data_IF_754915179912
#
_entry.id   IF_754915179912
#
_cell.length_a   1.000
_cell.length_b   1.000
_cell.length_c   1.000
_cell.angle_alpha   90.00
_cell.angle_beta   90.00
_cell.angle_gamma   90.00
#
_symmetry.space_group_name_H-M   'P 1'
#
loop_
_entity.id
_entity.type
_entity.pdbx_description
1 polymer ?
#
# COMPACT_ATOMS: atom_id res chain seq x y z
N UNK A 1 8.19 -8.32 29.76
CA UNK A 1 7.40 -9.41 29.25
C UNK A 1 8.28 -9.49 27.78
N UNK A 2 8.51 -10.83 26.42
CA UNK A 2 8.97 -10.81 25.61
C UNK A 2 8.58 -10.30 24.53
N UNK A 3 9.18 -8.99 24.00
CA UNK A 3 8.54 -7.90 22.75
C UNK A 3 9.37 -8.50 21.22
N UNK A 4 8.21 -9.06 20.50
CA UNK A 4 8.47 -9.61 19.05
C UNK A 4 8.70 -9.06 18.37
N UNK A 5 8.40 -7.80 18.12
CA UNK A 5 9.05 -6.25 17.65
C UNK A 5 10.56 -6.58 17.76
N UNK A 6 10.77 -6.24 18.76
CA UNK A 6 11.93 -5.77 19.17
C UNK A 6 12.99 -7.14 18.94
N UNK A 7 12.66 -8.24 19.54
CA UNK A 7 12.94 -9.60 18.99
C UNK A 7 13.72 -9.79 17.80
N UNK A 8 12.59 -9.30 16.88
CA UNK A 8 12.92 -9.61 15.01
C UNK A 8 13.75 -8.51 14.65
N UNK A 9 13.62 -7.22 15.24
CA UNK A 9 14.66 -6.16 14.70
C UNK A 9 16.19 -6.52 14.95
N UNK A 10 16.15 -6.78 15.74
CA UNK A 10 17.32 -7.60 16.62
C UNK A 10 18.40 -8.26 15.74
N UNK A 11 17.53 -9.52 15.50
CA UNK A 11 17.68 -10.49 14.89
C UNK A 11 17.69 -10.10 13.45
N UNK A 12 17.23 -9.58 12.79
CA UNK A 12 17.49 -9.07 11.45
C UNK A 12 18.76 -8.46 11.52
N UNK A 13 19.01 -7.09 12.32
CA UNK A 13 20.19 -6.68 12.10
C UNK A 13 21.27 -7.36 12.45
N UNK A 14 21.17 -8.55 13.53
CA UNK A 14 22.47 -9.08 13.27
C UNK A 14 22.61 -10.43 11.90
N UNK A 15 22.23 -9.87 11.08
CA UNK A 15 22.45 -10.69 9.91
C UNK A 15 22.62 -9.51 8.70
N UNK A 16 22.56 -8.12 9.31
CA UNK A 16 22.64 -7.48 8.20
C UNK A 16 22.11 -7.15 7.31
N UNK A 17 20.27 -7.52 7.74
CA UNK A 17 19.24 -7.26 6.95
C UNK A 17 18.56 -5.99 7.80
N UNK A 18 18.21 -5.37 6.82
CA UNK A 18 17.30 -4.16 7.29
C UNK A 18 15.53 -4.84 8.13
N UNK A 19 15.15 -4.28 9.07
CA UNK A 19 13.66 -4.42 9.43
C UNK A 19 12.77 -3.31 9.11
N UNK A 20 11.63 -3.84 8.62
CA UNK A 20 10.16 -2.97 7.91
C UNK A 20 8.95 -3.54 8.82
N UNK A 21 8.52 -2.52 9.32
CA UNK A 21 6.86 -3.21 9.75
C UNK A 21 5.98 -2.69 8.77
N UNK A 22 5.11 -3.74 8.49
CA UNK A 22 3.87 -3.41 7.93
C UNK A 22 1.97 -3.36 8.64
N UNK A 23 1.82 -2.32 8.31
CA UNK A 23 0.63 -1.59 8.55
C UNK A 23 -0.47 -1.70 7.66
N UNK A 24 -1.77 -2.09 8.22
CA UNK A 24 -3.32 -1.80 7.88
C UNK A 24 -3.46 -0.40 8.86
N UNK A 25 -3.17 1.07 7.65
CA UNK A 25 -3.38 1.85 9.17
C UNK A 25 -5.18 1.87 9.15
N UNK A 26 -5.90 1.89 8.26
CA UNK A 26 -7.38 2.12 8.37
C UNK A 26 -8.08 0.75 8.80
N UNK A 27 -7.68 -0.77 8.46
CA UNK A 27 -8.75 -1.45 8.32
C UNK A 27 -8.96 -1.93 9.81
N UNK A 28 -10.23 -1.83 10.35
CA UNK A 28 -11.01 -2.31 11.40
C UNK A 28 -11.16 -3.62 11.73
N UNK A 29 -11.86 -4.29 10.49
CA UNK A 29 -12.41 -5.72 10.31
C UNK A 29 -12.80 -5.89 8.81
N UNK A 30 -12.61 -7.37 8.10
CA UNK A 30 -13.07 -7.60 6.58
C UNK A 30 -14.33 -8.49 7.46
N UNK A 31 -14.73 -8.67 8.23
CA UNK A 31 -16.56 -9.61 9.07
C UNK A 31 -17.18 -8.51 9.70
N UNK A 32 -17.54 -7.95 9.06
CA UNK A 32 -18.62 -7.10 9.88
C UNK A 32 -18.45 -6.22 10.90
N UNK A 33 -18.96 -5.09 11.12
CA UNK A 33 -19.00 -4.18 12.57
C UNK A 33 -19.07 -5.06 13.94
N UNK A 34 -19.76 -6.21 14.27
CA UNK A 34 -19.99 -6.88 15.13
C UNK A 34 -18.48 -8.24 15.21
N UNK A 35 -17.63 -7.59 14.76
CA UNK A 35 -16.85 -8.87 14.64
C UNK A 35 -15.85 -8.85 16.23
N UNK A 36 -15.91 -7.20 16.58
CA UNK A 36 -14.91 -7.28 17.88
C UNK A 36 -15.80 -6.34 18.94
N UNK A 37 -15.41 -6.37 20.10
CA UNK A 37 -16.70 -6.10 21.24
C UNK A 37 -15.77 -5.92 22.58
N UNK A 38 -14.26 -5.55 22.69
CA UNK A 38 -13.89 -5.05 23.50
C UNK A 38 -14.36 -3.66 24.06
N UNK A 39 -13.88 -3.18 25.02
CA UNK A 39 -14.34 -1.76 25.87
C UNK A 39 -13.68 -0.47 24.89
N UNK A 40 -12.90 -1.08 24.03
CA UNK A 40 -12.52 -0.07 23.30
C UNK A 40 -13.06 0.11 21.94
N UNK A 41 -13.30 -1.56 21.98
CA UNK A 41 -14.15 -1.40 20.37
C UNK A 41 -15.23 -0.91 21.07
N UNK A 42 -15.78 -0.58 21.56
CA UNK A 42 -17.42 -0.47 21.46
C UNK A 42 -17.38 1.09 22.05
N UNK A 43 -16.21 1.61 22.64
CA UNK A 43 -15.96 3.22 22.58
C UNK A 43 -15.80 3.80 20.99
N UNK A 44 -15.15 3.15 20.00
CA UNK A 44 -14.91 3.73 18.81
C UNK A 44 -16.12 3.56 18.27
N UNK A 45 -17.30 2.49 17.94
CA UNK A 45 -18.15 2.23 17.61
C UNK A 45 -19.30 3.82 18.23
N UNK A 46 -19.35 3.94 19.26
CA UNK A 46 -20.03 5.01 20.02
C UNK A 46 -19.59 5.96 19.82
N UNK A 47 -18.46 6.76 19.17
CA UNK A 47 -17.77 7.55 18.72
C UNK A 47 -17.73 7.91 17.52
N UNK A 48 -18.50 7.13 16.51
CA UNK A 48 -19.14 6.99 15.27
C UNK A 48 -17.47 6.98 14.53
N UNK A 49 -16.49 6.35 15.04
CA UNK A 49 -15.42 6.04 14.41
C UNK A 49 -15.15 5.25 13.80
N UNK A 50 -16.06 4.43 13.43
CA UNK A 50 -15.98 3.23 12.16
C UNK A 50 -17.13 3.52 11.22
N UNK A 51 -16.56 3.44 9.82
CA UNK A 51 -17.71 3.13 8.95
C UNK A 51 -17.45 2.03 8.36
N UNK A 52 -18.79 1.63 7.48
CA UNK A 52 -19.15 0.10 6.91
C UNK A 52 -19.15 0.36 5.65
N UNK A 53 -18.39 -0.44 4.58
CA UNK A 53 -18.49 -0.27 3.36
C UNK A 53 -20.09 -0.53 2.65
N UNK A 54 -19.74 -0.66 1.80
CA UNK A 54 -21.65 -0.62 0.91
C UNK A 54 -22.09 -2.65 0.85
N UNK A 55 -20.66 -3.59 0.92
CA UNK A 55 -21.31 -4.81 1.08
C UNK A 55 -21.12 -5.14 2.28
N UNK A 56 -21.40 -4.13 3.36
CA UNK A 56 -21.40 -4.59 4.89
C UNK A 56 -20.50 -5.52 5.51
N UNK A 57 -19.69 -6.00 5.09
CA UNK A 57 -18.19 -6.75 5.54
C UNK A 57 -17.22 -6.14 6.23
N UNK A 58 -16.69 -4.85 5.45
CA UNK A 58 -15.31 -4.33 5.12
C UNK A 58 -15.90 -3.04 6.63
N UNK A 59 -14.60 -2.91 7.84
CA UNK A 59 -14.95 -2.22 8.30
C UNK A 59 -13.87 -1.45 8.37
N UNK A 60 -13.77 -0.06 8.42
CA UNK A 60 -12.52 1.12 8.42
C UNK A 60 -12.82 2.26 9.57
N UNK A 61 -11.44 2.17 9.97
CA UNK A 61 -11.26 3.43 10.72
C UNK A 61 -11.92 4.81 9.73
N UNK A 62 -13.25 5.59 10.34
CA UNK A 62 -13.49 7.19 9.33
C UNK A 62 -12.36 7.96 9.61
N UNK A 63 -11.90 7.99 7.81
CA UNK A 63 -10.77 8.58 7.27
C UNK A 63 -11.35 10.05 7.60
N UNK A 64 -12.45 10.72 7.07
CA UNK A 64 -12.90 11.82 7.82
C UNK A 64 -12.43 12.02 8.92
N UNK A 65 -12.21 11.70 9.73
CA UNK A 65 -12.03 11.96 11.54
C UNK A 65 -10.85 12.18 11.45
N UNK A 66 -10.32 13.50 12.11
CA UNK A 66 -9.15 14.17 12.92
C UNK A 66 -8.76 13.10 13.84
N UNK A 67 -9.73 12.49 15.06
CA UNK A 67 -9.31 11.84 15.49
C UNK A 67 -8.58 10.53 15.12
N UNK A 68 -9.07 9.42 14.12
CA UNK A 68 -8.40 8.80 13.24
C UNK A 68 -7.03 8.86 12.88
N UNK A 69 -7.10 9.71 12.35
CA UNK A 69 -5.37 10.47 11.93
C UNK A 69 -4.39 10.95 12.83
N UNK A 70 -4.63 11.26 14.09
CA UNK A 70 -4.37 11.13 15.22
C UNK A 70 -3.75 9.65 15.95
N UNK A 71 -4.97 9.08 15.48
CA UNK A 71 -4.67 7.46 16.28
C UNK A 71 -3.32 6.96 15.32
N UNK A 72 -3.92 6.90 14.03
CA UNK A 72 -2.86 6.13 13.25
C UNK A 72 -1.18 7.18 13.36
N UNK A 73 -1.49 8.17 13.72
CA UNK A 73 -0.24 9.16 13.77
C UNK A 73 0.87 8.73 15.53
N UNK A 74 -0.02 8.08 16.10
CA UNK A 74 0.46 8.10 17.07
C UNK A 74 0.92 6.65 17.50
N UNK A 75 0.44 6.01 17.31
CA UNK A 75 0.46 4.76 16.80
C UNK A 75 1.81 4.60 16.15
N UNK A 76 2.32 4.90 14.60
CA UNK A 76 3.33 5.54 14.00
C UNK A 76 4.40 5.94 15.15
N UNK A 77 3.95 7.36 15.57
CA UNK A 77 5.21 7.73 16.78
C UNK A 77 5.53 6.61 18.07
N UNK A 78 4.46 5.86 18.13
CA UNK A 78 5.22 4.67 19.31
C UNK A 78 6.12 4.11 18.77
N UNK A 79 5.68 2.94 17.35
CA UNK A 79 6.86 2.37 17.11
C UNK A 79 8.23 2.73 16.16
N UNK A 80 7.95 3.83 15.50
CA UNK A 80 9.56 4.75 15.51
C UNK A 80 10.22 5.35 16.06
N UNK A 81 9.98 5.43 17.46
CA UNK A 81 10.68 6.13 19.11
C UNK A 81 11.13 5.17 19.65
N UNK A 82 10.25 3.44 19.54
CA UNK A 82 10.18 2.42 20.35
C UNK A 82 11.25 1.47 19.89
N UNK A 83 11.53 1.34 18.60
CA UNK A 83 12.13 0.24 18.00
C UNK A 83 13.00 0.67 16.79
N UNK A 84 14.40 0.38 16.75
CA UNK A 84 15.21 0.39 15.64
C UNK A 84 14.97 -0.25 14.70
N UNK A 85 13.96 0.28 13.86
CA UNK A 85 13.24 0.23 12.58
C UNK A 85 13.89 0.40 11.39
N UNK A 86 14.22 -0.25 10.06
CA UNK A 86 14.42 1.01 8.91
C UNK A 86 13.53 1.45 7.92
N UNK A 87 12.44 0.80 8.08
CA UNK A 87 11.24 1.37 7.27
C UNK A 87 10.03 0.61 8.10
N UNK A 88 8.77 1.75 6.97
CA UNK A 88 7.60 1.04 7.57
C UNK A 88 6.65 1.05 5.87
N UNK A 89 5.68 0.10 5.90
CA UNK A 89 5.16 -0.13 4.75
C UNK A 89 3.16 -0.11 4.93
N UNK A 90 2.68 0.63 4.53
CA UNK A 90 1.58 0.54 4.38
C UNK A 90 0.61 -0.02 3.74
N UNK A 91 -0.53 -0.93 3.81
CA UNK A 91 -0.90 -1.75 2.62
C UNK A 91 -1.93 -0.73 2.37
N UNK A 92 -2.81 -1.73 1.18
CA UNK A 92 -3.24 -0.84 0.43
C UNK A 92 -5.50 -0.61 0.62
N UNK A 93 -5.62 -0.64 2.07
CA UNK A 93 -6.78 -0.59 2.92
C UNK A 93 -6.88 0.74 3.58
N UNK A 94 -7.67 1.62 2.71
CA UNK A 94 -8.32 3.10 2.90
C UNK A 94 -9.65 3.01 2.94
N UNK A 95 -10.44 3.59 2.51
CA UNK A 95 -12.23 3.31 2.82
C UNK A 95 -12.19 1.81 2.56
N UNK A 96 -13.78 1.52 3.05
CA UNK A 96 -13.63 0.10 3.02
C UNK A 96 -13.56 -0.58 1.94
N UNK A 97 -12.99 -1.59 1.29
CA UNK A 97 -13.26 -2.28 0.06
C UNK A 97 -14.53 -2.49 0.03
N UNK A 98 -15.00 -2.78 -1.17
CA UNK A 98 -16.51 -2.30 -1.95
C UNK A 98 -17.11 -0.95 -1.98
N UNK A 99 -15.94 -0.47 -1.42
CA UNK A 99 -16.75 0.91 -1.84
C UNK A 99 -17.54 2.11 -0.80
N UNK A 100 -17.63 3.43 -0.90
CA UNK A 100 -18.73 3.48 0.26
C UNK A 100 -19.04 4.72 -1.04
N UNK A 101 -21.02 4.67 -0.78
CA UNK A 101 -21.28 5.39 -1.66
C UNK A 101 -21.18 7.32 -1.50
N UNK A 102 -20.90 7.80 -2.95
CA UNK A 102 -21.15 9.21 -3.26
C UNK A 102 -22.25 10.22 -2.96
N UNK A 103 -23.43 9.78 -2.02
CA UNK A 103 -24.37 10.38 -2.15
C UNK A 103 -24.66 10.99 -0.58
N UNK A 104 -25.88 11.08 -0.32
CA UNK A 104 -26.07 12.01 1.59
C UNK A 104 -26.24 10.82 2.37
N UNK A 105 -26.66 9.51 2.02
CA UNK A 105 -26.80 8.52 2.64
C UNK A 105 -25.45 8.11 2.87
N UNK A 106 -23.85 8.77 2.47
CA UNK A 106 -22.79 8.07 2.86
C UNK A 106 -22.57 8.44 4.28
N UNK A 107 -21.65 7.29 4.69
CA UNK A 107 -21.24 7.22 6.43
C UNK A 107 -20.74 8.85 6.73
N UNK A 108 -19.86 9.15 5.97
CA UNK A 108 -19.16 10.23 6.30
C UNK A 108 -19.82 11.20 5.46
N UNK A 109 -20.98 11.93 5.30
CA UNK A 109 -21.29 12.76 4.52
C UNK A 109 -21.82 14.09 5.30
N UNK A 110 -21.85 13.86 6.80
CA UNK A 110 -22.14 14.99 7.75
C UNK A 110 -20.81 15.70 7.39
N UNK A 111 -19.38 15.07 8.00
CA UNK A 111 -18.23 15.62 7.79
C UNK A 111 -17.78 16.17 6.89
N UNK A 112 -18.18 15.84 5.22
CA UNK A 112 -18.30 16.48 4.53
C UNK A 112 -18.70 17.53 4.20
N UNK A 113 -20.10 17.71 4.42
CA UNK A 113 -20.92 18.67 4.48
C UNK A 113 -20.43 19.99 5.52
N UNK A 114 -19.69 19.38 7.07
CA UNK A 114 -19.49 20.17 7.48
C UNK A 114 -18.10 21.10 7.32
N UNK A 115 -17.31 20.41 6.58
CA UNK A 115 -15.88 20.75 5.80
C UNK A 115 -15.89 22.13 5.34
N UNK A 116 -16.64 22.60 4.64
CA UNK A 116 -17.16 23.37 4.11
C UNK A 116 -16.48 23.41 2.39
N UNK A 117 -16.13 22.00 2.21
CA UNK A 117 -14.97 22.16 1.27
C UNK A 117 -16.01 22.16 -0.48
N UNK A 118 -15.22 22.58 -1.29
CA UNK A 118 -16.39 22.87 -2.66
C UNK A 118 -15.45 21.31 -3.76
N UNK A 119 -15.32 20.36 -3.59
CA UNK A 119 -14.41 19.55 -3.90
C UNK A 119 -15.58 18.07 -3.76
N UNK A 120 -15.34 17.26 -5.17
CA UNK A 120 -16.54 16.22 -5.11
C UNK A 120 -16.08 15.59 -3.83
N UNK A 121 -17.26 14.58 -3.22
CA UNK A 121 -17.39 13.54 -2.10
C UNK A 121 -16.02 12.72 -1.73
N UNK A 122 -15.62 12.21 -3.67
CA UNK A 122 -14.52 11.39 -3.81
C UNK A 122 -12.89 12.04 -3.93
N UNK A 123 -13.11 13.46 -4.26
CA UNK A 123 -11.81 14.02 -4.12
C UNK A 123 -11.66 14.28 -2.95
N UNK A 124 -12.83 15.00 -1.78
CA UNK A 124 -12.09 15.42 -0.48
C UNK A 124 -11.97 13.81 -0.01
N UNK A 125 -12.56 12.91 0.25
CA UNK A 125 -12.13 11.62 0.57
C UNK A 125 -10.69 11.42 0.34
N UNK A 126 -10.10 11.10 -1.37
CA UNK A 126 -9.05 11.32 -1.23
C UNK A 126 -7.61 12.10 -0.69
N UNK A 127 -8.18 13.36 -0.56
CA UNK A 127 -7.57 14.10 0.14
C UNK A 127 -7.20 14.03 1.97
N UNK A 128 -8.53 13.21 2.52
CA UNK A 128 -8.26 13.05 3.73
C UNK A 128 -7.04 12.05 4.20
N UNK A 129 -7.46 11.19 2.94
CA UNK A 129 -6.18 9.63 3.11
C UNK A 129 -4.62 10.68 2.38
N UNK A 130 -4.56 11.19 1.44
CA UNK A 130 -3.84 11.82 1.51
C UNK A 130 -3.05 12.78 2.71
N UNK A 131 -3.50 13.51 3.93
CA UNK A 131 -3.27 14.37 4.49
C UNK A 131 -2.84 13.26 5.63
N UNK A 132 -3.55 11.97 5.37
CA UNK A 132 -2.77 11.40 6.64
C UNK A 132 -1.42 10.63 5.95
N UNK A 133 -1.24 10.25 4.84
CA UNK A 133 -0.32 9.67 4.50
C UNK A 133 1.04 10.85 4.55
N UNK A 134 0.93 12.12 4.76
CA UNK A 134 1.93 13.45 4.56
C UNK A 134 1.98 13.31 6.23
N UNK A 135 1.14 13.25 7.26
CA UNK A 135 1.14 13.68 8.80
C UNK A 135 2.16 12.32 9.24
N UNK A 136 1.82 11.22 8.33
CA UNK A 136 2.92 9.84 9.06
C UNK A 136 4.14 10.15 8.18
N UNK A 137 4.28 10.57 6.67
CA UNK A 137 5.68 11.10 6.49
C UNK A 137 6.65 12.18 7.41
N UNK A 138 5.93 12.82 7.70
CA UNK A 138 6.34 14.43 8.24
C UNK A 138 6.59 13.70 9.76
N UNK A 139 5.52 12.98 10.20
CA UNK A 139 6.01 12.67 11.66
C UNK A 139 6.91 11.30 11.82
N UNK A 140 7.36 10.50 10.38
CA UNK A 140 8.40 9.72 10.66
C UNK A 140 10.10 10.13 10.80
N UNK A 141 10.07 11.42 9.73
CA UNK A 141 10.75 12.09 8.76
C UNK A 141 11.37 12.92 10.11
N UNK A 142 10.34 13.52 10.61
CA UNK A 142 10.76 14.51 11.87
C UNK A 142 11.70 13.70 13.14
N UNK A 143 10.97 12.37 13.77
CA UNK A 143 11.47 11.71 14.51
C UNK A 143 12.91 11.02 13.85
N UNK A 144 12.72 10.25 13.21
CA UNK A 144 13.61 9.19 12.51
C UNK A 144 14.31 9.36 10.72
N UNK A 145 14.45 10.75 10.06
CA UNK A 145 14.77 11.20 9.02
C UNK A 145 15.34 9.81 8.27
N UNK A 146 16.06 8.48 8.46
CA UNK A 146 16.77 7.66 8.19
C UNK A 146 16.01 6.49 7.96
N UNK A 147 14.26 6.49 8.52
CA UNK A 147 13.52 5.49 8.26
C UNK A 147 12.35 5.73 7.06
N UNK A 148 12.85 4.66 6.51
CA UNK A 148 11.97 4.51 5.14
C UNK A 148 10.08 4.35 4.83
N UNK A 149 9.43 5.15 4.63
CA UNK A 149 7.90 5.26 4.51
C UNK A 149 7.62 4.79 2.91
N UNK A 150 6.64 3.69 2.91
CA UNK A 150 6.06 3.39 1.65
C UNK A 150 4.68 2.97 1.82
N UNK A 151 3.88 2.91 0.48
CA UNK A 151 3.05 1.99 0.72
C UNK A 151 2.95 1.11 -0.75
N UNK A 152 1.93 0.12 -0.05
CA UNK A 152 1.98 -0.87 -1.06
C UNK A 152 0.39 -0.89 -1.80
N UNK A 153 -0.09 0.09 -2.99
CA UNK A 153 -1.45 0.13 -3.52
C UNK A 153 -1.49 -0.86 -3.94
N UNK A 154 -2.86 -1.28 -4.53
CA UNK A 154 -2.96 -2.11 -6.00
C UNK A 154 -2.13 -1.97 -6.58
N UNK A 155 -2.37 -2.79 -7.84
CA UNK A 155 -1.37 -3.03 -8.81
C UNK A 155 -1.44 -2.35 -9.97
N UNK A 156 -2.65 -1.83 -10.07
CA UNK A 156 -3.26 -0.94 -11.35
C UNK A 156 -3.62 0.43 -10.91
N UNK A 157 -2.88 1.17 -11.70
CA UNK A 157 -3.27 2.84 -11.23
C UNK A 157 -4.56 3.01 -12.21
N UNK A 158 -4.62 4.60 -12.33
CA UNK A 158 -5.86 5.40 -12.79
C UNK A 158 -5.85 5.82 -13.30
N UNK A 159 -6.98 6.48 -13.64
CA UNK A 159 -6.90 7.87 -15.24
C UNK A 159 -6.68 9.29 -14.83
N UNK A 160 -6.74 9.34 -13.45
CA UNK A 160 -5.74 10.82 -13.50
C UNK A 160 -4.33 10.52 -13.64
N UNK A 161 -3.68 9.88 -14.13
CA UNK A 161 -2.26 9.68 -14.68
C UNK A 161 -2.19 11.17 -15.95
N UNK A 162 -2.52 11.35 -16.44
CA UNK A 162 -2.24 12.00 -17.19
C UNK A 162 -2.18 13.68 -16.55
N UNK A 163 -3.17 13.93 -15.68
CA UNK A 163 -2.86 15.05 -14.76
C UNK A 163 -1.51 15.03 -14.44
N UNK A 164 -0.65 14.42 -13.98
CA UNK A 164 0.70 14.30 -13.65
C UNK A 164 1.63 14.03 -15.27
N UNK A 165 1.36 14.41 -16.40
CA UNK A 165 1.57 14.03 -17.45
C UNK A 165 2.54 12.50 -17.66
N UNK A 166 1.72 11.47 -17.04
CA UNK A 166 1.81 10.02 -17.27
C UNK A 166 0.89 9.61 -17.90
N UNK A 167 1.22 8.33 -18.76
CA UNK A 167 0.22 7.73 -19.96
C UNK A 167 -0.68 7.33 -19.15
N UNK A 168 -2.19 6.84 -19.49
CA UNK A 168 -3.13 5.89 -18.85
C UNK A 168 -2.42 4.48 -18.54
N UNK A 169 -2.73 3.65 -17.97
CA UNK A 169 -2.04 1.94 -18.05
C UNK A 169 -2.44 1.30 -19.08
N UNK A 170 -3.63 1.46 -19.43
CA UNK A 170 -4.38 1.04 -20.84
C UNK A 170 -3.43 1.36 -22.55
N UNK A 171 -2.59 2.17 -22.24
CA UNK A 171 -1.85 2.76 -23.21
C UNK A 171 -0.04 1.63 -23.29
N UNK A 172 -0.30 0.58 -22.38
CA UNK A 172 0.84 -0.11 -21.94
C UNK A 172 0.15 -1.43 -22.07
N UNK A 173 -1.14 -1.55 -22.46
CA UNK A 173 -1.74 -2.69 -22.89
C UNK A 173 -2.41 -3.20 -22.38
N UNK A 174 -2.95 -2.62 -20.70
CA UNK A 174 -3.82 -2.94 -19.85
C UNK A 174 -5.20 -2.20 -19.54
N UNK A 175 -6.36 -2.99 -19.29
CA UNK A 175 -7.35 -2.48 -19.62
C UNK A 175 -8.05 -2.79 -18.61
N UNK A 176 -6.99 -2.40 -17.07
CA UNK A 176 -8.00 -2.54 -15.94
C UNK A 176 -8.53 -1.44 -15.29
N UNK A 177 -9.33 -1.45 -14.16
CA UNK A 177 -10.17 -0.47 -13.78
C UNK A 177 -9.37 0.41 -12.64
N UNK A 178 -9.87 1.64 -12.51
CA UNK A 178 -9.49 2.84 -12.02
C UNK A 178 -10.00 2.30 -9.98
N UNK A 179 -10.38 1.36 -9.87
CA UNK A 179 -11.23 1.49 -8.19
C UNK A 179 -10.67 1.61 -7.21
N UNK A 180 -9.31 1.30 -7.45
CA UNK A 180 -8.60 1.99 -5.92
C UNK A 180 -8.23 3.46 -6.12
N UNK A 181 -8.32 4.23 -7.23
CA UNK A 181 -8.92 5.49 -6.95
C UNK A 181 -10.51 6.04 -6.66
N UNK A 182 -11.17 5.28 -7.23
CA UNK A 182 -12.49 5.60 -7.42
C UNK A 182 -13.40 4.92 -6.34
N UNK A 183 -13.10 3.47 -5.67
CA UNK A 183 -13.51 3.08 -4.91
C UNK A 183 -12.68 3.36 -3.20
N UNK A 184 -11.94 3.14 -2.96
CA UNK A 184 -10.91 2.75 -1.93
C UNK A 184 -10.70 3.97 -1.72
N UNK A 185 -10.26 5.61 -2.71
CA UNK A 185 -9.79 6.94 -2.44
C UNK A 185 -8.31 6.74 -2.69
N UNK A 186 -7.54 5.46 -2.76
CA UNK A 186 -6.45 5.42 -2.98
C UNK A 186 -5.38 6.32 -4.11
N UNK A 187 -4.52 7.32 -3.76
CA UNK A 187 -4.17 8.16 -4.87
C UNK A 187 -2.51 8.29 -4.85
N UNK A 188 -1.61 7.21 -5.34
CA UNK A 188 -0.79 7.14 -5.06
C UNK A 188 0.61 7.64 -6.17
N UNK A 189 0.12 8.20 -6.82
CA UNK A 189 0.38 9.50 -7.79
C UNK A 189 0.25 10.87 -7.04
N UNK A 190 -0.36 11.31 -6.38
CA UNK A 190 -0.42 12.55 -5.44
C UNK A 190 0.54 11.92 -4.38
N UNK A 191 1.19 10.98 -3.99
CA UNK A 191 1.79 10.99 -2.83
C UNK A 191 3.25 10.75 -3.27
N UNK A 192 3.83 10.40 -4.44
CA UNK A 192 5.04 10.28 -5.27
C UNK A 192 5.44 12.06 -5.64
N UNK A 193 3.83 12.58 -6.37
CA UNK A 193 4.29 13.83 -6.56
C UNK A 193 4.52 14.61 -5.33
N UNK A 194 3.80 14.57 -4.58
CA UNK A 194 4.18 15.49 -3.62
C UNK A 194 5.37 15.12 -2.25
N UNK A 195 5.98 14.12 -2.46
CA UNK A 195 7.26 13.25 -1.91
C UNK A 195 6.56 13.07 -0.77
N UNK A 196 5.77 12.61 0.12
CA UNK A 196 5.09 11.90 0.96
C UNK A 196 5.20 10.71 1.31
N UNK A 197 6.07 9.78 0.42
CA UNK A 197 6.51 8.42 0.27
C UNK A 197 7.73 8.27 0.32
N UNK A 198 8.50 7.27 0.29
CA UNK A 198 10.02 7.34 -0.12
C UNK A 198 10.08 6.09 -0.79
N UNK A 199 8.95 5.48 -1.07
CA UNK A 199 9.25 4.36 -1.85
C UNK A 199 7.47 3.93 -2.15
N UNK A 200 7.24 3.41 -3.45
CA UNK A 200 5.89 2.83 -3.82
C UNK A 200 6.39 1.14 -3.95
N UNK A 201 5.29 0.07 -3.60
CA UNK A 201 5.11 -1.20 -3.71
C UNK A 201 4.38 -1.88 -3.84
N UNK A 202 3.28 -1.40 -5.77
CA UNK A 202 2.30 -2.08 -5.98
C UNK A 202 2.26 -3.50 -6.16
N UNK A 203 1.01 -4.09 -5.55
CA UNK A 203 0.75 -5.40 -5.89
C UNK A 203 0.59 -5.85 -7.04
N UNK A 204 2.07 -6.41 -7.90
CA UNK A 204 1.47 -6.38 -8.92
C UNK A 204 1.21 -8.47 -8.94
N UNK A 205 0.19 -8.54 -8.77
CA UNK A 205 -0.29 -9.96 -8.42
C UNK A 205 -0.80 -10.56 -9.09
N UNK A 206 -0.47 -10.29 -10.62
CA UNK A 206 -0.51 -11.65 -12.10
C UNK A 206 0.61 -11.91 -12.59
N UNK A 207 -0.01 -12.72 -13.93
CA UNK A 207 1.29 -13.53 -14.35
C UNK A 207 1.65 -12.53 -15.94
N UNK A 208 2.96 -12.15 -15.93
CA UNK A 208 3.41 -11.77 -16.98
C UNK A 208 2.68 -11.90 -18.25
N UNK A 209 1.96 -12.00 -18.74
CA UNK A 209 1.22 -12.46 -19.78
C UNK A 209 -0.11 -12.64 -19.29
N UNK A 210 -0.53 -11.99 -18.60
CA UNK A 210 -2.07 -11.64 -17.98
C UNK A 210 -2.36 -10.92 -18.93
N UNK A 211 -3.88 -11.06 -19.46
CA UNK A 211 -4.55 -10.39 -20.33
C UNK A 211 -4.85 -9.13 -20.90
N UNK A 212 -5.29 -8.60 -18.67
CA UNK A 212 -6.03 -7.23 -18.92
C UNK A 212 -4.87 -6.73 -17.60
N UNK A 213 -4.13 -7.56 -16.94
CA UNK A 213 -3.17 -6.90 -15.44
C UNK A 213 -1.83 -7.25 -16.15
N UNK A 214 -1.19 -7.49 -17.35
CA UNK A 214 0.06 -7.99 -17.40
C UNK A 214 0.90 -7.37 -16.42
N UNK A 215 1.83 -8.33 -15.85
CA UNK A 215 2.57 -7.74 -15.08
C UNK A 215 3.96 -7.02 -15.71
N UNK A 216 3.99 -7.46 -17.40
CA UNK A 216 4.93 -6.60 -17.56
C UNK A 216 4.74 -5.27 -18.50
N UNK A 217 3.45 -4.95 -18.40
CA UNK A 217 3.46 -3.57 -18.82
C UNK A 217 3.14 -3.24 -17.29
N UNK A 218 2.37 -3.76 -16.47
CA UNK A 218 2.43 -3.31 -15.29
C UNK A 218 3.61 -2.36 -14.52
N UNK A 219 4.60 -3.35 -14.54
CA UNK A 219 5.93 -2.76 -13.77
C UNK A 219 6.33 -1.70 -14.75
N UNK A 220 6.66 -1.58 -15.58
CA UNK A 220 7.13 -0.84 -16.86
C UNK A 220 6.57 0.23 -16.64
N UNK A 221 4.93 0.70 -16.35
CA UNK A 221 4.71 2.05 -16.04
C UNK A 221 4.67 2.24 -14.85
N UNK A 222 4.88 1.44 -13.42
CA UNK A 222 4.83 1.71 -12.51
C UNK A 222 6.58 2.40 -12.03
N UNK A 223 7.47 1.51 -12.95
CA UNK A 223 8.72 2.17 -12.70
C UNK A 223 8.95 3.48 -13.50
N UNK A 224 8.45 3.93 -14.69
CA UNK A 224 8.54 5.45 -15.34
C UNK A 224 7.98 6.03 -14.30
N UNK A 225 6.61 5.88 -13.63
CA UNK A 225 6.08 7.08 -12.79
C UNK A 225 7.20 7.13 -11.89
N UNK A 226 7.32 6.07 -10.97
CA UNK A 226 8.41 6.01 -9.95
C UNK A 226 9.52 7.28 -10.15
N UNK A 227 10.33 6.77 -11.40
CA UNK A 227 11.52 7.63 -11.77
C UNK A 227 11.46 9.37 -12.08
N UNK A 228 9.75 9.08 -12.61
CA UNK A 228 9.62 10.46 -13.03
C UNK A 228 9.24 11.50 -11.67
N UNK A 229 8.79 11.07 -10.62
CA UNK A 229 8.73 11.59 -8.91
C UNK A 229 10.10 11.25 -8.07
N UNK A 230 11.26 10.76 -8.27
CA UNK A 230 11.97 10.54 -7.77
C UNK A 230 11.92 9.68 -6.39
N UNK A 231 11.11 8.70 -6.87
CA UNK A 231 10.43 7.79 -6.03
C UNK A 231 10.71 6.46 -5.81
N UNK A 232 11.13 5.68 -5.04
CA UNK A 232 11.89 4.02 -5.40
C UNK A 232 10.42 2.58 -5.81
N UNK A 233 11.31 2.03 -6.32
CA UNK A 233 9.98 0.96 -7.08
C UNK A 233 10.46 -0.40 -6.43
N UNK A 234 9.32 -0.25 -5.52
CA UNK A 234 9.73 -2.01 -5.07
C UNK A 234 8.18 -2.63 -5.48
N UNK A 235 8.29 -3.80 -7.00
CA UNK A 235 7.14 -4.68 -7.57
C UNK A 235 6.82 -5.52 -6.16
N UNK A 236 5.87 -5.46 -5.46
CA UNK A 236 5.38 -7.24 -4.95
C UNK A 236 4.76 -7.41 -5.66
N UNK A 237 4.92 -9.33 -5.55
CA UNK A 237 4.92 -10.15 -5.91
C UNK A 237 4.31 -11.28 -5.61
N UNK A 238 3.49 -12.23 -6.62
CA UNK A 238 2.67 -13.16 -5.70
C UNK A 238 3.36 -14.46 -5.22
N UNK A 239 4.22 -14.27 -4.39
CA UNK A 239 4.78 -15.37 -4.08
C UNK A 239 3.97 -16.71 -3.37
N UNK A 240 2.79 -16.54 -3.38
CA UNK A 240 2.29 -17.72 -2.61
C UNK A 240 1.55 -18.27 -3.76
N UNK A 241 0.87 -17.46 -5.09
CA UNK A 241 0.48 -18.13 -6.49
C UNK A 241 1.64 -19.55 -6.75
N UNK A 242 3.12 -19.62 -6.72
CA UNK A 242 4.10 -20.30 -6.96
C UNK A 242 3.13 -21.89 -6.45
N UNK A 243 3.16 -22.82 -7.61
CA UNK A 243 2.41 -23.87 -7.07
C UNK A 243 1.40 -24.32 -6.37
N UNK A 244 0.59 -22.87 -6.61
CA UNK A 244 -1.11 -23.03 -5.82
C UNK A 244 -2.28 -22.57 -6.85
N UNK A 245 -1.46 -21.56 -8.26
CA UNK A 245 -2.51 -21.10 -8.93
C UNK A 245 -2.08 -21.33 -10.48
N UNK A 246 -1.29 -22.54 -10.49
CA UNK A 246 -0.31 -22.90 -12.40
C UNK A 246 0.99 -22.30 -12.37
N UNK A 247 1.11 -21.35 -11.47
CA UNK A 247 2.75 -20.55 -11.32
C UNK A 247 3.72 -21.63 -10.92
N UNK A 248 4.88 -21.18 -11.71
CA UNK A 248 5.72 -21.91 -11.31
C UNK A 248 6.97 -20.75 -10.88
N UNK A 249 8.13 -21.43 -10.13
CA UNK A 249 9.27 -19.84 -10.04
C UNK A 249 9.32 -19.61 -10.90
N UNK A 250 9.62 -20.13 -12.15
CA UNK A 250 10.07 -19.35 -13.63
C UNK A 250 8.99 -17.89 -13.93
N UNK A 251 7.71 -17.82 -13.30
CA UNK A 251 6.93 -17.02 -13.12
C UNK A 251 7.53 -15.73 -12.80
N UNK A 252 8.28 -16.17 -11.48
CA UNK A 252 9.01 -14.88 -10.66
C UNK A 252 9.81 -14.41 -11.02
N UNK A 253 10.75 -15.57 -11.81
CA UNK A 253 12.48 -15.55 -12.41
C UNK A 253 11.70 -14.52 -13.22
N UNK A 254 11.06 -14.51 -14.29
CA UNK A 254 10.83 -13.65 -15.61
C UNK A 254 10.39 -12.54 -14.92
N UNK A 255 9.52 -12.19 -14.14
CA UNK A 255 8.98 -11.24 -13.17
C UNK A 255 10.11 -10.23 -12.60
N UNK A 256 11.06 -11.13 -11.94
CA UNK A 256 12.26 -10.37 -11.41
C UNK A 256 13.17 -9.85 -12.57
N UNK A 257 13.49 -10.30 -14.15
CA UNK A 257 13.88 -9.85 -15.21
C UNK A 257 13.82 -8.73 -15.90
N UNK A 258 12.01 -8.65 -15.66
CA UNK A 258 11.60 -7.43 -15.99
C UNK A 258 11.75 -6.21 -15.24
N UNK A 259 11.28 -6.59 -13.79
CA UNK A 259 11.96 -5.62 -12.73
C UNK A 259 13.55 -4.64 -13.21
N UNK A 260 14.29 -5.40 -13.50
CA UNK A 260 15.76 -5.06 -13.81
C UNK A 260 15.73 -4.70 -14.82
N UNK A 261 15.09 -4.93 -16.28
CA UNK A 261 15.03 -4.65 -17.73
C UNK A 261 14.17 -3.29 -17.70
N UNK A 262 13.44 -2.92 -17.03
CA UNK A 262 12.54 -1.46 -16.64
C UNK A 262 13.33 -0.59 -15.43
N UNK A 263 14.19 -1.14 -14.89
CA UNK A 263 15.09 -0.41 -13.92
C UNK A 263 15.12 1.00 -14.27
N UNK A 264 14.62 1.93 -13.71
CA UNK A 264 15.16 3.48 -13.79
C UNK A 264 16.32 4.24 -12.45
N UNK A 265 17.24 4.53 -12.70
CA UNK A 265 17.86 5.32 -12.02
C UNK A 265 18.49 4.19 -10.77
N UNK A 266 18.83 2.89 -11.20
CA UNK A 266 19.02 1.91 -9.90
C UNK A 266 18.00 1.72 -8.98
N UNK A 267 16.71 2.31 -9.41
CA UNK A 267 15.86 2.63 -8.66
C UNK A 267 14.40 1.51 -8.31
N UNK A 268 14.69 0.26 -8.30
CA UNK A 268 13.88 -0.90 -8.45
C UNK A 268 14.42 -2.06 -7.86
N UNK A 269 13.32 -2.61 -7.41
CA UNK A 269 13.85 -4.20 -6.48
C UNK A 269 12.13 -4.76 -6.41
N UNK A 270 12.26 -5.71 -5.39
CA UNK A 270 10.92 -7.09 -5.22
C UNK A 270 11.16 -7.42 -4.13
N UNK A 271 9.41 -7.43 -3.67
CA UNK A 271 8.97 -7.48 -2.57
C UNK A 271 8.22 -9.23 -2.96
N UNK A 272 7.98 -10.10 -2.27
CA UNK A 272 7.59 -11.17 -2.20
C UNK A 272 6.42 -11.49 -1.15
N UNK A 273 5.65 -11.29 -1.42
CA UNK A 273 4.60 -11.87 -0.50
C UNK A 273 3.75 -12.91 -0.89
N UNK A 274 4.16 -14.16 -0.14
CA UNK A 274 4.60 -14.08 1.33
C UNK A 274 6.06 -15.22 1.67
N UNK A 275 6.95 -14.64 2.62
CA UNK A 275 7.72 -15.95 2.79
C UNK A 275 7.69 -17.17 3.42
N UNK A 276 6.13 -17.13 3.58
CA UNK A 276 6.45 -19.05 4.08
C UNK A 276 6.11 -19.66 2.19
N UNK A 277 5.41 -19.19 1.17
CA UNK A 277 5.59 -19.26 -0.08
C UNK A 277 6.84 -19.04 -0.55
N UNK A 278 7.31 -18.63 -0.43
CA UNK A 278 8.72 -17.75 -1.09
C UNK A 278 9.83 -18.60 -0.74
N UNK A 279 9.96 -18.93 0.52
CA UNK A 279 11.09 -20.49 1.15
C UNK A 279 10.97 -22.01 0.02
N UNK A 280 9.56 -21.75 -0.25
CA UNK A 280 9.68 -23.67 -0.96
C UNK A 280 10.42 -23.67 -2.20
N UNK A 281 11.06 -21.73 -3.33
CA UNK A 281 11.84 -21.84 -4.43
C UNK A 281 12.59 -20.99 -4.25
N UNK A 282 13.10 -20.64 -3.14
CA UNK A 282 14.13 -19.49 -3.39
C UNK A 282 15.59 -20.04 -3.72
N UNK A 283 15.81 -21.17 -3.47
CA UNK A 283 17.55 -22.41 -4.32
C UNK A 283 17.24 -22.03 -5.54
N UNK A 284 15.63 -21.79 -5.82
CA UNK A 284 15.73 -22.24 -7.85
C UNK A 284 15.86 -20.78 -8.58
N UNK A 285 15.86 -19.45 -7.42
CA UNK A 285 15.46 -18.09 -8.11
C UNK A 285 17.01 -17.99 -7.52
N UNK A 286 17.45 -18.36 -6.77
CA UNK A 286 19.46 -18.13 -6.19
C UNK A 286 20.56 -19.05 -6.94
N UNK A 287 19.85 -20.03 -8.02
CA UNK A 287 20.43 -20.90 -8.90
C UNK A 287 20.02 -20.24 -10.71
N UNK A 288 18.82 -19.16 -10.65
CA UNK A 288 18.84 -18.85 -12.10
C UNK A 288 19.11 -16.88 -11.71
N UNK A 289 17.89 -16.21 -11.51
CA UNK A 289 17.67 -14.65 -11.92
C UNK A 289 19.00 -14.38 -10.69
N UNK A 290 19.08 -15.09 -9.73
CA UNK A 290 20.01 -14.00 -8.81
C UNK A 290 21.45 -14.63 -9.00
N UNK A 291 21.62 -15.48 -9.71
CA UNK A 291 23.03 -16.39 -9.75
C UNK A 291 23.69 -15.09 -10.70
N UNK A 292 23.32 -14.19 -10.50
CA UNK A 292 23.99 -12.68 -11.48
C UNK A 292 23.77 -11.53 -10.25
N UNK A 293 24.52 -10.35 -10.19
CA UNK A 293 24.12 -9.08 -9.46
C UNK A 293 23.19 -8.16 -10.56
N UNK A 294 22.78 -7.76 -10.39
CA UNK A 294 21.32 -6.90 -11.09
C UNK A 294 22.62 -5.67 -11.81
#
# INVERSE_FOLDING_TARGET
GWDPLAFFVEECHKRGIEAYVWLNPYRWSSKGINTWSTEQDLEWKNNNMLIVGDNGTYVTFNPALKETRELIVNVIKEIVTNYAIDGMLFDDYFYPSGGTTESSSAPDYEQYKASGTTMSIGDWRRRNVNDMVADCYNTIKELRPDVRFGIGPAGVSHKSASKYGLPSVSSYGSSASDWQYAQIYCDPLTWMYEGTVDFISPQLYWETTHSTNGYAELTHWWSDAAAKFNCHYYASQASYKVNNSGWGAAEIAKQVELNRKYMKNNNCGSIYYNTISFKSYLSSLGNDVYSTPA
#
